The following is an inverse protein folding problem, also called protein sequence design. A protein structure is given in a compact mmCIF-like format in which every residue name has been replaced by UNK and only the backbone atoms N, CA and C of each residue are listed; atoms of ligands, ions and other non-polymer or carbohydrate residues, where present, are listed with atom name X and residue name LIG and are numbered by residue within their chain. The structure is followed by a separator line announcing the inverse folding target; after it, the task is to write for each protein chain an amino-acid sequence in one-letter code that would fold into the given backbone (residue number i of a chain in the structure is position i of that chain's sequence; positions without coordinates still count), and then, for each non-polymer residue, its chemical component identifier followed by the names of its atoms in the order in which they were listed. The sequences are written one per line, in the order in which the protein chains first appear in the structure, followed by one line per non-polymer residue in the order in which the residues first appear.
data_IF_041118136909
#
_entry.id   IF_041118136909
#
_cell.length_a   1.000
_cell.length_b   1.000
_cell.length_c   1.000
_cell.angle_alpha   90.00
_cell.angle_beta   90.00
_cell.angle_gamma   90.00
#
_symmetry.space_group_name_H-M   'P 1'
#
loop_
_entity.id
_entity.type
_entity.pdbx_description
1 polymer ?
#
# COMPACT_ATOMS: atom_id res chain seq x y z
N UNK A 1 -34.87 9.31 2.22
CA UNK A 1 -34.25 8.42 2.61
C UNK A 1 -33.54 7.59 2.17
N UNK A 2 -31.99 8.25 1.74
CA UNK A 2 -31.22 7.58 1.21
C UNK A 2 -30.96 6.16 0.93
N UNK A 3 -30.78 5.05 0.53
CA UNK A 3 -29.67 3.66 0.46
C UNK A 3 -28.95 3.55 0.35
N UNK A 4 -28.22 3.37 0.99
CA UNK A 4 -26.49 3.03 0.73
C UNK A 4 -26.22 1.53 -0.04
N UNK A 5 -25.06 2.55 -0.97
CA UNK A 5 -24.44 1.04 -1.50
C UNK A 5 -23.24 1.85 -2.78
N UNK A 6 -22.31 1.92 -1.90
CA UNK A 6 -21.03 2.22 -2.89
C UNK A 6 -19.60 1.16 -2.16
N UNK A 7 -19.80 0.33 -1.33
CA UNK A 7 -18.49 -0.20 -0.41
C UNK A 7 -17.75 -1.25 -1.06
N UNK A 8 -17.52 -0.84 -2.52
CA UNK A 8 -16.41 -1.58 -3.55
C UNK A 8 -15.65 -0.47 -4.35
N UNK A 9 -15.63 0.51 -4.49
CA UNK A 9 -14.62 1.71 -5.11
C UNK A 9 -13.77 2.20 -4.42
N UNK A 10 -13.10 1.92 -2.86
CA UNK A 10 -12.42 2.85 -2.30
C UNK A 10 -11.46 1.69 -1.41
N UNK A 11 -10.78 1.08 -1.84
CA UNK A 11 -9.45 0.40 -1.31
C UNK A 11 -8.38 0.33 -2.01
N UNK A 12 -8.32 0.30 -3.54
CA UNK A 12 -7.48 -0.49 -4.42
C UNK A 12 -6.67 1.28 -5.15
N UNK A 13 -7.72 2.23 -5.14
CA UNK A 13 -7.44 3.88 -5.78
C UNK A 13 -6.12 4.61 -4.84
N UNK A 14 -6.41 3.99 -3.67
CA UNK A 14 -4.86 5.29 -2.72
C UNK A 14 -3.99 4.50 -2.76
N UNK A 15 -3.49 3.65 -3.76
CA UNK A 15 -2.40 2.76 -3.78
C UNK A 15 -1.63 3.40 -4.91
N UNK A 16 -0.73 4.47 -4.45
CA UNK A 16 0.34 5.26 -5.45
C UNK A 16 0.83 4.27 -6.89
N UNK A 17 1.08 5.15 -8.25
CA UNK A 17 0.96 6.52 -8.41
C UNK A 17 -0.51 6.66 -8.88
N UNK A 18 -1.05 8.13 -8.38
CA UNK A 18 -2.36 8.64 -9.16
C UNK A 18 -2.71 8.45 -10.90
N UNK A 19 -2.89 8.19 -11.31
CA UNK A 19 -3.28 7.55 -12.54
C UNK A 19 -3.39 9.01 -13.49
N UNK A 20 -2.46 9.87 -14.05
CA UNK A 20 -2.14 10.82 -14.57
C UNK A 20 -0.67 11.22 -14.89
N UNK A 21 -0.92 10.54 -16.32
CA UNK A 21 0.02 10.87 -17.37
C UNK A 21 -0.45 10.44 -18.55
N UNK A 22 -0.87 11.02 -19.65
CA UNK A 22 -1.31 11.01 -20.96
C UNK A 22 -0.05 9.78 -21.72
N UNK A 23 -0.84 9.27 -22.55
CA UNK A 23 -0.27 8.73 -23.91
C UNK A 23 0.86 8.13 -23.84
N UNK A 24 0.88 6.63 -23.02
CA UNK A 24 1.59 5.27 -23.73
C UNK A 24 1.24 4.48 -22.69
N UNK A 25 0.75 3.32 -23.67
CA UNK A 25 0.74 1.60 -23.55
C UNK A 25 1.89 1.19 -22.96
N UNK A 26 2.43 1.96 -21.49
CA UNK A 26 3.41 1.28 -20.74
C UNK A 26 2.61 -0.12 -20.42
N UNK A 27 3.05 -0.78 -20.90
CA UNK A 27 2.51 -2.26 -20.51
C UNK A 27 2.26 -2.92 -18.67
N UNK A 28 0.75 -3.32 -19.09
CA UNK A 28 -0.20 -3.43 -18.08
C UNK A 28 1.38 -4.61 -16.86
N UNK A 29 1.55 -5.22 -17.12
CA UNK A 29 3.07 -6.24 -16.52
C UNK A 29 3.58 -4.94 -15.85
N UNK A 30 4.46 -3.67 -16.00
CA UNK A 30 5.17 -3.24 -15.35
C UNK A 30 4.71 -1.94 -14.35
N UNK A 31 3.05 -2.55 -13.88
CA UNK A 31 2.48 -1.73 -12.92
C UNK A 31 2.25 -2.86 -11.41
N UNK A 32 2.58 -3.88 -11.99
CA UNK A 32 2.04 -4.99 -10.77
C UNK A 32 3.62 -5.53 -10.08
N UNK A 33 3.07 -5.55 -9.02
CA UNK A 33 4.28 -5.84 -8.08
C UNK A 33 3.85 -7.45 -7.94
N UNK A 34 4.65 -7.91 -7.04
CA UNK A 34 4.65 -9.46 -6.59
C UNK A 34 3.67 -9.49 -5.89
N UNK A 35 2.39 -10.75 -6.18
CA UNK A 35 1.06 -10.96 -5.71
C UNK A 35 1.26 -10.81 -4.20
N UNK A 36 2.50 -11.32 -3.40
CA UNK A 36 2.67 -11.77 -2.35
C UNK A 36 2.75 -10.13 -1.46
N UNK A 37 2.85 -9.07 -2.65
CA UNK A 37 3.05 -7.59 -1.93
C UNK A 37 1.77 -7.20 -1.45
N UNK A 38 0.81 -7.35 -2.07
CA UNK A 38 -0.79 -6.72 -1.71
C UNK A 38 -1.18 -6.95 -0.64
N UNK A 39 -1.12 -8.54 -0.42
CA UNK A 39 -1.36 -8.53 1.07
C UNK A 39 -0.92 -7.81 2.25
N UNK A 40 0.89 -8.14 2.38
CA UNK A 40 1.56 -7.38 3.54
C UNK A 40 0.94 -5.85 3.60
N UNK A 41 0.89 -5.03 2.29
CA UNK A 41 0.95 -3.64 2.27
C UNK A 41 -0.56 -3.36 3.20
N UNK A 42 -1.70 -4.31 2.68
CA UNK A 42 -2.67 -4.15 3.12
C UNK A 42 -2.95 -4.66 4.58
N UNK A 43 -1.86 -5.28 5.23
CA UNK A 43 -2.34 -5.91 6.36
C UNK A 43 -1.42 -4.71 7.48
N UNK A 44 -0.35 -4.09 6.73
CA UNK A 44 0.10 -3.13 7.54
C UNK A 44 -1.17 -1.70 7.30
N UNK A 45 -1.70 -1.59 6.07
CA UNK A 45 -2.65 -0.47 6.73
C UNK A 45 -3.83 -0.61 7.32
N UNK A 46 -4.33 -1.58 8.00
CA UNK A 46 -5.23 -2.34 9.33
C UNK A 46 -4.59 -1.78 10.09
N UNK A 47 -3.28 -2.54 10.40
CA UNK A 47 -2.36 -1.66 11.11
C UNK A 47 -2.58 -0.68 11.80
N UNK A 48 -2.10 0.19 10.83
CA UNK A 48 -1.71 1.72 11.17
C UNK A 48 -2.81 2.30 11.39
N UNK A 49 -4.01 2.27 10.90
CA UNK A 49 -5.74 2.41 11.41
C UNK A 49 -6.19 2.13 12.67
N UNK A 50 -5.76 1.34 13.22
CA UNK A 50 -6.16 0.36 14.54
C UNK A 50 -5.13 0.51 15.50
N UNK A 51 -3.79 1.90 15.08
CA UNK A 51 -2.93 2.00 15.93
C UNK A 51 -1.68 1.57 16.15
N UNK A 52 -1.82 0.39 16.02
CA UNK A 52 -0.89 -0.87 16.12
C UNK A 52 0.54 -0.68 15.45
N UNK A 53 1.17 0.31 15.66
CA UNK A 53 2.15 1.35 15.00
C UNK A 53 3.55 0.39 15.20
N UNK A 54 3.76 -0.37 16.04
CA UNK A 54 4.80 -1.70 15.90
C UNK A 54 4.57 -3.06 15.16
N UNK A 55 3.03 -3.05 14.84
CA UNK A 55 3.24 -4.33 13.91
C UNK A 55 2.58 -4.08 12.22
N UNK A 56 2.32 -2.57 12.55
CA UNK A 56 2.14 -2.09 11.10
C UNK A 56 3.66 -1.68 10.75
N UNK A 57 4.54 -1.27 11.47
CA UNK A 57 6.12 -1.25 11.03
C UNK A 57 6.81 -2.70 9.94
N UNK A 58 6.38 -3.14 10.97
CA UNK A 58 6.81 -5.05 10.44
C UNK A 58 5.93 -5.60 9.28
N UNK A 59 4.92 -5.31 9.22
CA UNK A 59 4.00 -5.73 7.87
C UNK A 59 4.21 -4.60 6.73
N UNK A 60 4.70 -3.70 6.91
CA UNK A 60 5.65 -2.65 5.84
C UNK A 60 7.07 -3.40 5.62
N UNK A 61 7.91 -3.67 6.73
CA UNK A 61 9.45 -3.96 6.51
C UNK A 61 9.26 -5.47 5.54
N UNK A 62 8.36 -6.19 5.70
CA UNK A 62 7.84 -7.66 5.08
C UNK A 62 7.28 -6.92 3.50
N UNK A 63 6.24 -6.18 3.03
CA UNK A 63 5.69 -5.54 1.84
C UNK A 63 7.17 -4.97 1.43
N UNK A 64 8.37 -4.17 1.61
CA UNK A 64 9.29 -4.21 1.11
C UNK A 64 10.29 -5.31 0.50
N UNK A 65 10.40 -6.23 1.40
CA UNK A 65 11.44 -7.33 1.25
C UNK A 65 10.22 -8.14 0.13
N UNK A 66 9.35 -8.20 0.22
CA UNK A 66 8.31 -8.96 -1.01
C UNK A 66 8.24 -8.43 -2.37
N UNK A 67 8.14 -7.25 -2.14
CA UNK A 67 8.04 -6.18 -3.20
C UNK A 67 8.82 -6.00 -4.30
N UNK A 68 8.96 -6.87 -5.81
CA UNK A 68 9.91 -6.61 -6.71
C UNK A 68 10.04 -4.93 -7.68
N UNK A 69 9.27 -4.38 -7.05
CA UNK A 69 8.79 -2.52 -7.69
C UNK A 69 9.40 -1.54 -6.80
N UNK A 70 10.37 -0.78 -6.99
CA UNK A 70 11.28 0.00 -6.79
C UNK A 70 10.59 1.03 -5.80
N UNK A 71 9.20 1.16 -6.79
CA UNK A 71 8.42 2.68 -5.82
C UNK A 71 7.66 1.95 -4.77
N UNK A 72 7.04 0.48 -4.60
CA UNK A 72 6.90 -0.02 -3.60
C UNK A 72 7.75 -0.14 -2.55
N UNK A 73 8.92 -0.70 -3.10
CA UNK A 73 9.72 -0.72 -1.63
C UNK A 73 9.92 0.68 -0.91
N UNK A 74 10.32 1.52 -2.08
CA UNK A 74 10.75 2.76 -1.33
C UNK A 74 9.28 3.48 -0.17
N UNK A 75 8.21 3.44 -1.07
CA UNK A 75 6.46 3.47 -0.24
C UNK A 75 6.90 2.94 1.04
N UNK A 76 7.29 1.38 1.55
CA UNK A 76 7.33 0.76 2.05
C UNK A 76 8.21 0.93 2.93
N UNK A 77 9.50 1.27 2.58
CA UNK A 77 10.26 1.89 3.62
C UNK A 77 9.84 3.31 4.60
N UNK A 78 9.36 3.91 3.68
CA UNK A 78 9.18 5.44 4.60
C UNK A 78 7.82 4.97 5.50
N UNK A 79 7.07 4.24 5.00
CA UNK A 79 5.90 4.04 5.68
C UNK A 79 6.45 3.07 7.24
N UNK A 80 7.50 1.97 7.33
CA UNK A 80 7.88 1.49 8.02
C UNK A 80 8.80 2.46 8.89
N UNK A 81 9.76 3.54 8.08
CA UNK A 81 10.03 4.10 9.30
C UNK A 81 9.37 5.36 9.84
N UNK A 82 8.04 5.45 9.71
CA UNK A 82 6.76 6.24 10.04
C UNK A 82 6.48 5.62 11.19
N UNK A 83 5.94 4.70 11.08
CA UNK A 83 5.20 3.46 12.10
C UNK A 83 6.14 3.37 13.09
N UNK A 84 7.63 3.12 12.91
CA UNK A 84 8.38 3.13 14.17
C UNK A 84 8.75 4.43 14.69
N UNK A 85 8.85 5.28 14.28
CA UNK A 85 8.64 6.86 14.91
C UNK A 85 7.58 6.82 15.51
N UNK A 86 6.13 6.60 15.47
CA UNK A 86 5.12 6.56 15.79
C UNK A 86 4.60 6.02 17.48
N UNK A 87 5.62 4.53 17.01
CA UNK A 87 5.91 4.05 18.56
C UNK A 87 6.91 4.00 19.19
N UNK A 88 7.35 5.11 19.16
CA UNK A 88 8.40 5.47 20.14
C UNK A 88 7.32 6.36 21.62
#
# INVERSE_FOLDING_TARGET
MHITYKEEEIVVSELWPPATVSGETQTQHQLRDSLAYYPEARKAIRLEQAGDYLQANRAWENAYRVSCHKLNQQWSKQRAEFCMKQSA
#
